data_IF_604105310383
#
_entry.id   IF_604105310383
#
_cell.length_a   1.000
_cell.length_b   1.000
_cell.length_c   1.000
_cell.angle_alpha   90.00
_cell.angle_beta   90.00
_cell.angle_gamma   90.00
#
_symmetry.space_group_name_H-M   'P 1'
#
loop_
_entity.id
_entity.type
_entity.pdbx_description
1 polymer ?
#
# COMPACT_ATOMS: atom_id res chain seq x y z
N UNK A 1 9.38 14.99 15.68
CA UNK A 1 10.71 14.42 15.03
C UNK A 1 11.01 12.94 15.48
N UNK A 2 11.25 12.60 14.44
CA UNK A 2 11.32 11.33 14.48
C UNK A 2 12.97 10.55 15.24
N UNK A 3 12.75 9.60 16.15
CA UNK A 3 13.84 9.31 16.75
C UNK A 3 14.20 7.81 15.91
N UNK A 4 15.57 7.56 15.77
CA UNK A 4 15.56 6.15 15.16
C UNK A 4 17.13 4.97 16.36
N UNK A 5 16.84 4.31 16.22
CA UNK A 5 17.73 3.31 16.96
C UNK A 5 17.98 2.26 16.61
N UNK A 6 19.17 1.55 16.21
CA UNK A 6 19.33 0.46 15.03
C UNK A 6 19.47 -0.96 16.48
N UNK A 7 18.25 -1.53 16.02
CA UNK A 7 18.02 -2.78 16.94
C UNK A 7 18.85 -4.17 16.59
N UNK A 8 18.70 -4.65 15.11
CA UNK A 8 19.55 -5.88 15.13
C UNK A 8 19.91 -6.05 13.24
N UNK A 9 21.04 -6.47 12.64
CA UNK A 9 20.81 -6.59 11.05
C UNK A 9 19.95 -8.24 11.12
N UNK A 10 19.87 -8.18 10.00
CA UNK A 10 19.27 -9.91 9.56
C UNK A 10 20.20 -10.84 8.54
N UNK A 11 20.35 -11.79 8.68
CA UNK A 11 21.46 -12.75 7.67
C UNK A 11 20.64 -12.38 5.93
N UNK A 12 19.48 -12.13 6.05
CA UNK A 12 19.28 -11.81 4.55
C UNK A 12 19.24 -10.11 3.97
N UNK A 13 19.76 -9.41 5.06
CA UNK A 13 20.71 -8.18 4.19
C UNK A 13 19.93 -7.29 4.53
N UNK A 14 19.38 -7.21 5.36
CA UNK A 14 17.57 -5.73 5.62
C UNK A 14 18.28 -5.36 7.14
N UNK A 15 18.18 -4.45 7.44
CA UNK A 15 18.46 -3.71 9.30
C UNK A 15 16.71 -3.70 10.04
N UNK A 16 17.03 -4.04 11.23
CA UNK A 16 15.55 -3.77 11.91
C UNK A 16 16.15 -2.32 12.77
N UNK A 17 15.32 -1.47 12.54
CA UNK A 17 15.18 0.01 13.50
C UNK A 17 14.04 0.02 14.25
N UNK A 18 14.03 0.82 15.46
CA UNK A 18 13.03 1.19 16.73
C UNK A 18 12.76 2.89 16.02
N UNK A 19 11.44 2.68 15.94
CA UNK A 19 11.07 4.37 15.48
C UNK A 19 10.51 4.62 16.65
N UNK A 20 11.01 6.16 17.24
CA UNK A 20 9.94 6.45 17.67
C UNK A 20 9.26 7.94 17.06
N UNK A 21 7.96 8.07 17.68
CA UNK A 21 7.66 9.22 17.25
C UNK A 21 6.56 10.01 18.56
N UNK A 22 6.80 11.20 18.36
CA UNK A 22 5.65 11.67 19.30
C UNK A 22 4.31 12.02 18.39
N UNK A 23 3.08 11.64 18.36
CA UNK A 23 1.70 11.66 17.86
C UNK A 23 1.94 13.61 18.31
N UNK A 24 1.30 14.04 16.86
CA UNK A 24 1.20 15.45 17.15
C UNK A 24 -0.01 15.78 18.01
N UNK A 25 -0.18 17.18 19.00
CA UNK A 25 -1.53 17.23 19.11
C UNK A 25 -2.57 17.58 18.57
N UNK A 26 -3.61 16.80 18.60
CA UNK A 26 -5.10 16.79 17.96
C UNK A 26 -5.89 17.40 18.65
N UNK A 27 -6.54 18.21 17.58
CA UNK A 27 -8.04 19.18 18.63
C UNK A 27 -8.95 18.54 17.24
N UNK A 28 -10.35 17.95 18.23
CA UNK A 28 -11.22 17.18 17.05
C UNK A 28 -12.30 18.55 17.36
N UNK A 29 -12.51 18.91 16.57
CA UNK A 29 -13.92 19.50 16.23
C UNK A 29 -15.19 18.65 15.71
N UNK A 30 -16.76 19.02 15.94
CA UNK A 30 -17.80 18.85 14.90
C UNK A 30 -18.22 19.54 14.24
N UNK A 31 -17.81 19.20 13.15
CA UNK A 31 -18.09 19.69 11.54
C UNK A 31 -19.61 20.47 11.87
N UNK A 32 -20.67 20.41 12.08
CA UNK A 32 -21.60 20.34 12.03
C UNK A 32 -22.37 20.92 13.71
N UNK A 33 -23.03 22.30 13.40
CA UNK A 33 -23.72 23.04 14.62
C UNK A 33 -24.69 22.36 15.62
N UNK A 34 -25.00 21.24 14.54
CA UNK A 34 -25.95 19.61 15.22
C UNK A 34 -25.27 19.62 17.10
N UNK A 35 -26.39 19.39 18.01
CA UNK A 35 -25.66 19.03 18.71
C UNK A 35 -24.66 17.63 19.30
N UNK A 36 -23.69 17.72 19.67
CA UNK A 36 -22.59 16.77 19.95
C UNK A 36 -23.89 15.00 20.27
N UNK A 37 -23.92 13.91 19.56
CA UNK A 37 -23.98 12.70 20.00
C UNK A 37 -23.05 12.22 20.71
N UNK A 38 -23.36 11.25 21.98
CA UNK A 38 -22.48 10.10 22.78
C UNK A 38 -21.39 9.70 21.80
N UNK A 39 -22.04 9.42 20.26
CA UNK A 39 -20.37 8.32 19.39
C UNK A 39 -19.73 9.43 19.40
N UNK A 40 -19.95 10.98 18.80
CA UNK A 40 -18.97 12.01 18.83
C UNK A 40 -18.58 12.12 19.77
N UNK A 41 -18.26 12.19 20.78
CA UNK A 41 -17.85 12.99 22.20
C UNK A 41 -16.61 11.68 22.41
N UNK A 42 -17.41 10.60 22.21
CA UNK A 42 -16.30 9.81 22.39
C UNK A 42 -15.37 9.55 21.49
N UNK A 43 -15.29 9.75 20.43
CA UNK A 43 -14.27 9.52 19.26
C UNK A 43 -13.48 10.99 19.60
N UNK A 44 -13.59 11.70 19.95
CA UNK A 44 -13.06 13.52 20.13
C UNK A 44 -12.51 13.13 21.80
N UNK A 45 -12.94 12.66 22.47
CA UNK A 45 -11.77 11.91 23.55
C UNK A 45 -11.03 10.92 22.98
N UNK A 46 -10.90 10.05 22.67
CA UNK A 46 -10.28 9.15 22.04
C UNK A 46 -9.21 9.87 21.16
N UNK A 47 -9.32 11.07 20.18
CA UNK A 47 -8.29 11.63 19.72
C UNK A 47 -7.17 12.56 20.45
N UNK A 48 -8.41 13.07 21.23
CA UNK A 48 -7.32 14.09 22.23
C UNK A 48 -6.72 13.18 23.00
N UNK A 49 -6.97 12.11 23.92
CA UNK A 49 -6.35 11.38 24.58
C UNK A 49 -5.45 10.60 23.73
N UNK A 50 -5.17 9.97 22.78
CA UNK A 50 -3.93 9.73 21.64
C UNK A 50 -3.24 11.46 21.41
N UNK A 51 -3.17 12.36 21.66
CA UNK A 51 -2.85 13.46 21.27
C UNK A 51 -1.42 13.66 22.37
N UNK A 52 -0.35 13.80 21.77
CA UNK A 52 1.12 13.75 22.70
C UNK A 52 1.71 12.25 23.28
N UNK A 53 0.74 11.22 22.33
CA UNK A 53 1.40 9.81 22.76
C UNK A 53 2.78 9.62 22.03
N UNK A 54 3.63 8.77 22.98
CA UNK A 54 4.87 8.40 22.01
C UNK A 54 3.96 6.93 21.59
N UNK A 55 4.74 6.58 20.20
CA UNK A 55 3.96 5.99 19.19
C UNK A 55 6.13 4.87 18.83
N UNK A 56 6.06 3.94 19.40
CA UNK A 56 7.35 2.98 19.38
C UNK A 56 6.30 1.89 18.65
N UNK A 57 7.48 1.86 17.44
CA UNK A 57 7.61 0.62 16.38
C UNK A 57 8.91 0.54 15.42
N UNK A 58 9.15 -1.06 15.56
CA UNK A 58 9.82 -1.90 14.84
C UNK A 58 9.94 -1.56 13.06
N UNK A 59 10.61 -1.31 11.87
CA UNK A 59 10.77 -1.09 10.99
C UNK A 59 11.69 -1.93 10.22
N UNK A 60 11.57 -1.86 9.06
CA UNK A 60 12.79 -2.59 8.64
C UNK A 60 13.23 -1.87 7.03
N UNK A 61 14.17 -1.52 6.98
CA UNK A 61 15.14 -0.73 6.36
C UNK A 61 16.23 -1.56 5.41
N UNK A 62 16.78 -1.28 3.79
CA UNK A 62 17.86 -1.67 3.59
C UNK A 62 19.26 -1.47 4.20
N UNK A 63 20.60 -1.36 4.32
CA UNK A 63 21.92 -0.96 5.00
C UNK A 63 22.15 0.74 4.47
N UNK A 64 21.48 0.81 3.05
CA UNK A 64 21.17 2.08 2.80
C UNK A 64 20.37 3.25 2.97
N UNK A 65 19.78 2.59 3.84
CA UNK A 65 18.34 3.67 4.60
C UNK A 65 16.96 3.52 4.02
N UNK A 66 16.53 2.63 3.02
CA UNK A 66 15.30 2.67 2.60
C UNK A 66 14.52 1.89 2.75
N UNK A 67 13.13 2.39 3.00
CA UNK A 67 12.17 1.76 3.79
C UNK A 67 11.72 0.27 2.96
N UNK A 68 11.47 -1.02 4.01
CA UNK A 68 10.98 -2.08 3.05
C UNK A 68 9.66 -2.04 3.76
N UNK A 69 9.57 -1.91 4.76
CA UNK A 69 8.11 -2.26 6.01
C UNK A 69 8.48 -2.66 6.86
N UNK A 70 7.42 -3.77 7.68
CA UNK A 70 7.65 -4.31 9.03
C UNK A 70 8.24 -5.02 9.49
N UNK A 71 8.87 -5.74 10.17
CA UNK A 71 10.24 -6.76 10.23
C UNK A 71 9.73 -8.40 9.88
N UNK A 72 8.38 -8.21 9.96
CA UNK A 72 7.63 -9.81 9.60
C UNK A 72 7.18 -9.71 7.51
N UNK A 73 6.71 -8.71 7.31
CA UNK A 73 6.91 -8.16 6.37
C UNK A 73 8.32 -8.44 5.02
N UNK A 74 8.82 -8.09 5.66
CA UNK A 74 10.93 -7.87 5.47
C UNK A 74 11.68 -9.16 5.31
N UNK A 75 10.82 -9.88 6.45
CA UNK A 75 11.34 -11.45 6.60
C UNK A 75 10.61 -12.19 5.41
N UNK A 76 9.30 -11.98 5.20
CA UNK A 76 8.50 -12.60 3.99
C UNK A 76 9.50 -12.66 2.98
N UNK A 77 9.45 -10.89 1.88
CA UNK A 77 10.33 -10.74 0.82
C UNK A 77 11.40 -10.99 1.27
N UNK A 78 12.11 -10.90 1.96
CA UNK A 78 13.67 -10.73 1.66
C UNK A 78 14.56 -12.40 1.92
N UNK A 79 13.72 -13.12 3.15
CA UNK A 79 14.27 -14.29 3.51
C UNK A 79 13.67 -15.55 3.12
N UNK A 80 11.86 -15.21 3.11
CA UNK A 80 11.34 -16.46 2.40
C UNK A 80 11.33 -16.70 0.99
N UNK A 81 11.12 -15.11 0.68
CA UNK A 81 11.17 -14.94 -1.23
C UNK A 81 12.67 -14.81 -1.85
N UNK A 82 13.37 -14.96 -0.94
CA UNK A 82 14.82 -14.05 -1.54
C UNK A 82 14.74 -12.58 -2.78
N UNK A 83 13.88 -12.21 -2.33
CA UNK A 83 13.65 -10.93 -3.22
C UNK A 83 15.16 -9.73 -2.08
N UNK A 84 15.33 -9.62 -3.21
CA UNK A 84 16.50 -8.33 -2.60
C UNK A 84 16.06 -7.18 -3.72
N UNK A 85 15.77 -6.28 -2.27
CA UNK A 85 14.70 -5.32 -2.62
C UNK A 85 15.48 -4.10 -3.36
N UNK A 86 15.22 -3.54 -4.52
CA UNK A 86 15.59 -2.05 -5.40
C UNK A 86 14.63 -0.97 -5.55
N UNK A 87 15.56 0.44 -6.01
CA UNK A 87 14.89 1.42 -5.75
C UNK A 87 14.38 1.49 -7.20
N UNK A 88 13.15 2.00 -7.99
CA UNK A 88 12.60 2.17 -8.75
C UNK A 88 13.49 3.07 -9.18
N UNK A 89 13.71 4.22 -8.56
CA UNK A 89 14.18 5.67 -8.77
C UNK A 89 15.41 5.85 -7.79
N UNK A 90 16.59 6.53 -8.40
CA UNK A 90 17.75 6.88 -7.83
C UNK A 90 17.64 7.62 -6.04
N UNK A 91 16.78 7.69 -6.11
CA UNK A 91 16.49 8.63 -5.00
C UNK A 91 14.81 8.08 -4.11
N UNK A 92 14.14 7.35 -4.81
CA UNK A 92 13.16 6.46 -3.90
C UNK A 92 13.31 6.25 -2.90
N UNK A 93 12.66 6.55 -1.80
CA UNK A 93 12.68 6.27 -0.15
C UNK A 93 12.20 5.04 -0.39
N UNK A 94 10.93 4.48 -0.88
CA UNK A 94 10.87 3.32 -0.44
C UNK A 94 10.65 2.16 -1.64
N UNK A 95 11.16 1.05 -1.08
CA UNK A 95 11.22 0.01 -1.73
C UNK A 95 10.09 -0.85 -2.82
N UNK A 96 9.40 -0.75 -3.20
CA UNK A 96 8.17 -1.58 -3.82
C UNK A 96 8.63 -2.50 -5.03
N UNK A 97 10.35 -3.02 -5.45
CA UNK A 97 10.33 -3.98 -6.26
C UNK A 97 11.91 -4.38 -5.92
N UNK A 98 12.10 -5.89 -6.83
CA UNK A 98 13.43 -6.74 -6.42
C UNK A 98 13.32 -7.88 -7.22
N UNK A 99 14.59 -8.18 -7.27
CA UNK A 99 14.82 -9.21 -7.79
C UNK A 99 14.95 -10.43 -6.84
N UNK A 100 14.51 -11.83 -7.37
CA UNK A 100 14.60 -12.84 -6.41
C UNK A 100 15.04 -13.55 -7.42
N UNK A 101 16.90 -14.08 -7.01
CA UNK A 101 17.28 -14.63 -7.83
C UNK A 101 17.28 -16.50 -7.54
N UNK A 102 15.92 -16.54 -6.89
CA UNK A 102 15.85 -17.94 -6.39
C UNK A 102 14.66 -18.21 -7.38
N UNK A 103 13.82 -16.85 -7.59
CA UNK A 103 12.69 -17.38 -8.24
C UNK A 103 12.57 -17.33 -9.70
N UNK A 104 14.00 -16.60 -10.55
CA UNK A 104 14.41 -15.93 -11.65
C UNK A 104 13.15 -15.00 -12.41
N UNK A 105 12.76 -14.23 -10.58
CA UNK A 105 11.08 -12.64 -10.92
C UNK A 105 11.72 -12.30 -10.67
N UNK A 106 11.41 -10.97 -11.02
CA UNK A 106 10.91 -9.64 -10.80
C UNK A 106 9.59 -9.67 -9.92
N UNK A 107 9.83 -9.08 -8.71
CA UNK A 107 8.72 -8.54 -7.93
C UNK A 107 7.96 -7.53 -7.68
N UNK A 108 6.95 -6.68 -7.80
CA UNK A 108 6.70 -6.07 -6.92
C UNK A 108 5.48 -6.01 -6.31
N UNK A 109 5.55 -4.53 -5.51
CA UNK A 109 4.94 -5.25 -4.09
C UNK A 109 4.37 -3.31 -3.44
N UNK A 110 3.50 -3.55 -2.72
CA UNK A 110 2.40 -2.84 -1.96
C UNK A 110 1.61 -3.22 -0.55
N UNK A 111 1.02 -2.38 0.28
CA UNK A 111 0.82 -2.59 1.12
C UNK A 111 -0.37 -3.98 1.30
N UNK A 112 -0.70 -4.37 -0.06
CA UNK A 112 -2.00 -4.75 -0.17
C UNK A 112 -2.01 -5.94 -1.53
N UNK A 113 -0.48 -6.07 -1.98
CA UNK A 113 -0.30 -7.40 -2.88
C UNK A 113 1.31 -7.55 -3.02
N UNK A 114 1.27 -9.01 -3.23
CA UNK A 114 3.04 -9.11 -4.04
C UNK A 114 2.58 -9.55 -5.22
N UNK A 115 3.41 -9.39 -6.24
CA UNK A 115 2.98 -10.30 -7.58
C UNK A 115 4.92 -10.29 -8.28
N UNK A 116 4.72 -11.48 -8.71
CA UNK A 116 6.18 -11.61 -9.49
C UNK A 116 6.09 -11.78 -11.16
N UNK A 117 6.96 -11.56 -11.51
CA UNK A 117 6.71 -11.76 -13.32
C UNK A 117 8.57 -12.10 -13.49
N UNK A 118 8.92 -13.19 -14.14
CA UNK A 118 9.78 -13.45 -15.21
C UNK A 118 10.12 -13.80 -16.52
N UNK A 119 10.62 -13.93 -16.85
CA UNK A 119 10.99 -14.39 -18.18
C UNK A 119 10.51 -15.45 -18.78
N UNK A 120 9.73 -15.66 -19.93
CA UNK A 120 8.17 -16.49 -20.24
C UNK A 120 7.08 -16.09 -19.51
N UNK A 121 7.33 -14.86 -18.53
CA UNK A 121 4.91 -14.46 -18.34
C UNK A 121 5.04 -14.18 -19.53
N UNK A 122 3.65 -14.09 -19.67
CA UNK A 122 2.81 -14.05 -20.84
C UNK A 122 1.58 -12.91 -19.84
N UNK A 123 1.16 -11.85 -20.86
CA UNK A 123 0.00 -10.88 -20.15
C UNK A 123 -1.23 -11.58 -20.73
N UNK A 124 -2.40 -12.28 -19.47
CA UNK A 124 -3.73 -12.13 -19.50
C UNK A 124 -4.58 -10.89 -20.13
N UNK A 125 -5.27 -11.17 -20.54
CA UNK A 125 -6.77 -10.19 -20.75
C UNK A 125 -7.20 -9.39 -19.45
N UNK A 126 -6.68 -10.14 -17.99
CA UNK A 126 -7.15 -9.52 -16.61
C UNK A 126 -5.84 -8.94 -15.97
N UNK A 127 -4.63 -8.24 -16.88
CA UNK A 127 -3.94 -8.49 -16.23
C UNK A 127 -3.55 -6.49 -16.09
N UNK A 128 -3.02 -5.79 -15.25
CA UNK A 128 -2.87 -4.52 -15.09
C UNK A 128 -2.40 -3.89 -16.35
N UNK A 129 -1.37 -5.23 -16.34
CA UNK A 129 -0.41 -4.33 -17.86
C UNK A 129 -1.19 -4.99 -19.40
N UNK A 130 -2.31 -5.85 -19.57
CA UNK A 130 -3.09 -6.21 -20.72
C UNK A 130 -3.18 -4.59 -21.39
N UNK A 131 -2.94 -4.64 -22.40
CA UNK A 131 -3.03 -3.61 -23.72
C UNK A 131 -4.26 -4.38 -24.61
N UNK A 132 -5.41 -3.84 -24.56
CA UNK A 132 -6.34 -4.22 -25.56
C UNK A 132 -6.18 -3.79 -27.12
N UNK A 133 -6.60 -4.78 -28.47
CA UNK A 133 -5.99 -4.71 -29.50
C UNK A 133 -6.99 -3.88 -30.04
N UNK A 134 -8.30 -4.47 -29.68
CA UNK A 134 -9.34 -3.33 -30.24
C UNK A 134 -9.86 -2.55 -29.44
N UNK A 135 -11.21 -1.60 -29.92
CA UNK A 135 -12.36 -1.30 -29.57
C UNK A 135 -13.57 -1.99 -28.83
N UNK A 136 -13.64 -3.28 -28.92
CA UNK A 136 -14.71 -4.19 -28.73
C UNK A 136 -14.02 -5.21 -27.57
N UNK A 137 -12.60 -5.36 -27.55
CA UNK A 137 -11.33 -5.62 -26.86
C UNK A 137 -10.92 -4.48 -25.48
N UNK A 138 -10.93 -3.31 -25.31
CA UNK A 138 -11.20 -2.47 -25.01
C UNK A 138 -12.33 -1.99 -24.01
N UNK A 139 -13.72 -2.09 -24.17
CA UNK A 139 -14.83 -2.65 -23.94
C UNK A 139 -14.81 -3.64 -23.13
N UNK A 140 -15.14 -4.57 -23.49
CA UNK A 140 -14.97 -6.06 -22.73
C UNK A 140 -14.06 -5.78 -21.44
N UNK A 141 -12.44 -5.45 -21.15
CA UNK A 141 -11.37 -5.09 -20.86
C UNK A 141 -11.73 -4.75 -19.54
N UNK A 142 -12.84 -3.35 -20.02
CA UNK A 142 -13.71 -2.13 -18.88
C UNK A 142 -14.52 -2.79 -18.43
N UNK A 143 -15.30 -3.75 -18.70
CA UNK A 143 -16.47 -4.33 -17.90
C UNK A 143 -15.86 -5.47 -16.90
N UNK A 144 -14.38 -6.57 -17.79
CA UNK A 144 -14.28 -6.69 -16.40
C UNK A 144 -13.75 -6.30 -15.61
N UNK A 145 -13.25 -5.33 -15.15
CA UNK A 145 -12.74 -4.92 -14.08
C UNK A 145 -13.26 -4.34 -13.13
N UNK A 146 -14.69 -4.11 -13.96
CA UNK A 146 -16.02 -3.56 -13.11
C UNK A 146 -16.96 -4.99 -12.65
N UNK A 147 -16.52 -5.98 -13.10
CA UNK A 147 -17.61 -7.09 -13.30
C UNK A 147 -17.00 -7.96 -12.20
N UNK A 148 -15.76 -7.98 -11.42
CA UNK A 148 -15.13 -9.27 -10.31
C UNK A 148 -16.41 -8.85 -9.12
N UNK A 149 -16.31 -9.82 -8.46
CA UNK A 149 -17.17 -10.56 -7.40
C UNK A 149 -17.34 -9.27 -6.53
N UNK A 150 -16.69 -8.31 -6.04
CA UNK A 150 -16.24 -7.41 -5.00
C UNK A 150 -17.18 -5.83 -5.90
N UNK A 151 -17.69 -6.23 -7.34
CA UNK A 151 -17.94 -5.11 -7.90
C UNK A 151 -19.42 -5.32 -8.26
N UNK A 152 -19.98 -6.62 -8.44
CA UNK A 152 -21.19 -6.89 -8.97
C UNK A 152 -22.57 -6.43 -8.79
N UNK A 153 -22.65 -4.88 -8.50
CA UNK A 153 -23.61 -4.54 -7.64
C UNK A 153 -23.88 -3.36 -7.83
N UNK A 154 -23.05 -2.76 -8.75
CA UNK A 154 -23.30 -0.77 -9.72
C UNK A 154 -23.48 -1.30 -10.77
N UNK A 155 -24.58 -0.67 -12.25
CA UNK A 155 -24.91 -0.21 -12.94
C UNK A 155 -25.19 0.97 -13.23
N UNK A 156 -24.63 1.65 -14.44
CA UNK A 156 -24.89 2.74 -14.89
C UNK A 156 -25.56 2.53 -15.65
N UNK A 157 -26.77 3.62 -15.94
CA UNK A 157 -27.39 3.47 -16.80
C UNK A 157 -27.36 4.72 -17.39
N UNK A 158 -27.10 5.01 -19.38
CA UNK A 158 -27.09 6.10 -19.76
C UNK A 158 -28.85 6.90 -19.94
N UNK A 159 -28.67 7.94 -19.46
CA UNK A 159 -30.00 9.18 -18.94
C UNK A 159 -30.02 9.54 -19.90
N UNK A 160 -31.26 8.78 -20.92
CA UNK A 160 -31.80 8.66 -22.14
C UNK A 160 -32.58 10.48 -22.58
N UNK A 161 -32.74 10.92 -21.46
CA UNK A 161 -32.69 12.50 -21.29
C UNK A 161 -31.49 13.23 -21.49
N UNK A 162 -31.82 14.03 -22.62
CA UNK A 162 -30.64 14.95 -22.96
C UNK A 162 -31.01 15.69 -22.19
N UNK A 163 -29.84 16.58 -22.11
CA UNK A 163 -30.48 17.92 -21.18
C UNK A 163 -31.58 18.67 -21.64
N UNK A 164 -32.32 18.92 -20.89
CA UNK A 164 -33.64 19.39 -21.36
C UNK A 164 -33.32 20.55 -21.90
N UNK A 165 -33.33 21.15 -22.78
CA UNK A 165 -33.46 23.07 -23.65
C UNK A 165 -34.96 23.29 -23.22
#
# INVERSE_FOLDING_TARGET
MIKRELVRKDPAGYEIWQETSILPNYVAVSLDDEPETEDISEIIQEIEGASGQTVIMEVAYTPDGNYIGTPEFAAFLCGKRGIAPETITPNGKVYCIGFSGRDQKWYGWSHRAVYGFGIGSKIESSDCAYEPKNKEDFRQNCLRFWQSDNHAKVWAVADERGPEG
#
